data_IF_457734907567
#
_entry.id   IF_457734907567
#
_cell.length_a   1.000
_cell.length_b   1.000
_cell.length_c   1.000
_cell.angle_alpha   90.00
_cell.angle_beta   90.00
_cell.angle_gamma   90.00
#
_symmetry.space_group_name_H-M   'P 1'
#
loop_
_entity.id
_entity.type
_entity.pdbx_description
1 polymer ?
#
# COMPACT_ATOMS: atom_id res chain seq x y z
N UNK A 1 5.75 9.42 -15.55
CA UNK A 1 7.09 8.44 -14.52
C UNK A 1 6.90 7.08 -15.27
N UNK A 2 8.05 7.12 -15.99
CA UNK A 2 7.92 6.51 -17.39
C UNK A 2 8.52 4.44 -17.02
N UNK A 3 7.01 4.19 -17.63
CA UNK A 3 7.39 2.90 -17.55
C UNK A 3 8.94 2.37 -17.83
N UNK A 4 9.42 2.15 -17.05
CA UNK A 4 10.56 1.18 -17.20
C UNK A 4 10.42 0.04 -17.46
N UNK A 5 10.60 -0.08 -18.72
CA UNK A 5 10.71 -1.01 -19.57
C UNK A 5 12.49 -1.69 -19.64
N UNK A 6 12.81 -2.28 -18.72
CA UNK A 6 14.12 -2.62 -18.25
C UNK A 6 14.81 -4.37 -17.92
N UNK A 7 14.59 -4.81 -18.79
CA UNK A 7 14.94 -6.32 -18.19
C UNK A 7 16.09 -6.90 -17.66
N UNK A 8 16.48 -6.21 -16.66
CA UNK A 8 17.73 -5.75 -15.84
C UNK A 8 17.14 -5.93 -14.24
N UNK A 9 17.03 -6.52 -14.17
CA UNK A 9 16.84 -7.00 -12.17
C UNK A 9 17.21 -8.10 -11.95
N UNK A 10 18.86 -8.45 -12.33
CA UNK A 10 19.01 -10.26 -12.23
C UNK A 10 18.50 -10.80 -10.60
N UNK A 11 16.75 -11.34 -10.94
CA UNK A 11 16.79 -12.40 -10.18
C UNK A 11 15.62 -12.79 -11.13
N UNK A 12 15.46 -13.90 -11.51
CA UNK A 12 14.42 -14.62 -11.89
C UNK A 12 12.91 -14.85 -11.13
N UNK A 13 12.58 -13.71 -10.14
CA UNK A 13 11.45 -13.94 -9.22
C UNK A 13 10.13 -13.40 -10.11
N UNK A 14 9.55 -14.17 -11.15
CA UNK A 14 8.11 -13.64 -11.35
C UNK A 14 7.75 -12.77 -10.89
N UNK A 15 7.19 -11.25 -11.74
CA UNK A 15 6.81 -10.41 -11.37
C UNK A 15 5.48 -10.76 -10.52
N UNK A 16 5.00 -12.42 -10.87
CA UNK A 16 3.61 -12.30 -9.97
C UNK A 16 4.09 -12.91 -8.55
N UNK A 17 5.37 -13.10 -7.95
CA UNK A 17 5.96 -13.52 -6.97
C UNK A 17 6.21 -12.10 -6.39
N UNK A 18 6.38 -10.88 -6.86
CA UNK A 18 6.52 -9.74 -6.48
C UNK A 18 4.97 -8.99 -6.25
N UNK A 19 4.07 -9.31 -6.76
CA UNK A 19 2.84 -9.06 -6.30
C UNK A 19 1.84 -10.08 -5.50
N UNK A 20 2.36 -11.47 -4.95
CA UNK A 20 1.89 -12.59 -4.51
C UNK A 20 2.85 -12.09 -3.16
N UNK A 21 4.16 -11.63 -2.61
CA UNK A 21 4.82 -10.72 -1.84
C UNK A 21 3.64 -9.56 -0.87
N UNK A 22 3.64 -8.84 -1.71
CA UNK A 22 2.74 -7.39 -1.89
C UNK A 22 1.33 -7.90 -1.24
N UNK A 23 0.74 -8.52 -1.45
CA UNK A 23 -0.68 -9.48 -0.46
C UNK A 23 -0.63 -9.88 0.19
N UNK A 24 0.53 -10.38 0.48
CA UNK A 24 1.36 -11.25 1.67
C UNK A 24 1.45 -10.45 2.53
N UNK A 25 1.82 -9.36 2.18
CA UNK A 25 2.70 -8.18 3.09
C UNK A 25 1.45 -7.51 3.45
N UNK A 26 0.63 -7.14 2.85
CA UNK A 26 -0.43 -6.62 3.00
C UNK A 26 -2.10 -6.88 3.93
N UNK A 27 -1.55 -8.22 4.31
CA UNK A 27 -2.10 -8.85 5.08
C UNK A 27 -1.39 -8.95 6.24
N UNK A 28 -0.14 -9.12 6.02
CA UNK A 28 0.99 -9.12 7.62
C UNK A 28 0.49 -7.40 8.31
N UNK A 29 0.47 -6.21 7.34
CA UNK A 29 0.03 -5.16 7.41
C UNK A 29 -0.92 -4.97 8.53
N UNK A 30 -2.22 -5.77 7.91
CA UNK A 30 -3.66 -5.78 8.34
C UNK A 30 -3.43 -6.26 9.81
N UNK A 31 -2.66 -7.81 9.87
CA UNK A 31 -2.77 -8.34 11.06
C UNK A 31 -1.81 -7.52 12.22
N UNK A 32 -0.87 -7.05 12.20
CA UNK A 32 -0.24 -5.82 12.90
C UNK A 32 -1.15 -4.58 13.11
N UNK A 33 -1.70 -4.47 12.02
CA UNK A 33 -2.87 -2.94 12.55
C UNK A 33 -3.96 -3.75 13.55
N UNK A 34 -4.16 -4.64 13.43
CA UNK A 34 -5.53 -5.29 14.41
C UNK A 34 -4.35 -5.83 15.69
N UNK A 35 -3.15 -5.90 15.98
CA UNK A 35 -2.49 -6.28 17.31
C UNK A 35 -2.46 -4.89 17.58
N UNK A 36 -1.35 -3.69 16.89
CA UNK A 36 -2.11 -2.46 16.79
C UNK A 36 -2.97 -1.92 17.48
N UNK A 37 -4.29 -1.82 17.28
CA UNK A 37 -5.58 -1.50 17.85
C UNK A 37 -5.72 -2.34 19.20
N UNK A 38 -5.24 -3.58 19.28
CA UNK A 38 -5.64 -4.74 20.64
C UNK A 38 -4.78 -3.81 21.89
N UNK A 39 -3.23 -3.93 21.29
CA UNK A 39 -2.51 -3.47 22.29
C UNK A 39 -2.72 -2.56 22.79
N UNK A 40 -2.59 -1.23 21.73
CA UNK A 40 -2.87 0.06 22.08
C UNK A 40 -4.48 0.01 22.22
N UNK A 41 -4.99 0.25 23.50
CA UNK A 41 -6.05 0.47 24.30
C UNK A 41 -6.38 2.15 24.28
N UNK A 42 -5.35 2.84 23.41
CA UNK A 42 -5.13 4.21 23.36
C UNK A 42 -6.58 4.07 22.95
N UNK A 43 -7.17 5.04 23.92
CA UNK A 43 -8.50 6.20 23.86
C UNK A 43 -7.85 6.88 22.34
N UNK A 44 -7.80 6.86 21.46
CA UNK A 44 -7.48 7.42 20.03
C UNK A 44 -8.02 8.78 20.44
N UNK A 45 -7.37 9.67 20.80
CA UNK A 45 -7.39 10.97 20.38
C UNK A 45 -6.15 11.24 19.42
N UNK A 46 -6.95 10.28 18.49
CA UNK A 46 -7.02 11.30 16.93
C UNK A 46 -7.72 12.68 17.23
N UNK A 47 -6.91 13.48 17.44
CA UNK A 47 -7.81 15.18 17.42
C UNK A 47 -8.88 15.25 16.87
N UNK A 48 -9.68 14.46 15.45
CA UNK A 48 -10.54 14.28 15.34
C UNK A 48 -11.68 13.87 15.36
N UNK A 49 -11.41 12.50 16.85
CA UNK A 49 -12.54 12.15 17.08
C UNK A 49 -13.00 12.13 18.01
N UNK A 50 -12.57 12.76 19.08
CA UNK A 50 -12.70 13.35 20.60
C UNK A 50 -14.64 13.39 20.88
N UNK A 51 -15.26 13.57 19.64
CA UNK A 51 -17.06 13.82 19.62
C UNK A 51 -17.69 12.21 19.41
N UNK A 52 -16.94 11.21 19.55
CA UNK A 52 -17.68 9.86 19.29
C UNK A 52 -17.50 8.66 20.19
N UNK A 53 -18.86 8.19 20.27
CA UNK A 53 -18.61 6.87 21.67
C UNK A 53 -17.37 5.68 21.29
N UNK A 54 -16.61 5.09 21.82
CA UNK A 54 -15.56 4.37 21.60
C UNK A 54 -15.92 3.17 21.61
N UNK A 55 -17.11 2.48 21.45
CA UNK A 55 -18.06 1.69 21.04
C UNK A 55 -18.02 1.43 19.04
N UNK A 56 -18.28 2.81 18.63
CA UNK A 56 -18.47 3.18 17.38
C UNK A 56 -17.54 3.00 16.84
N UNK A 57 -16.29 3.64 17.35
CA UNK A 57 -15.04 3.16 16.26
C UNK A 57 -14.60 2.29 16.49
N UNK A 58 -14.79 1.23 17.81
CA UNK A 58 -14.23 -0.16 17.47
C UNK A 58 -15.01 -0.82 16.39
N UNK A 59 -16.06 -0.58 16.21
CA UNK A 59 -17.04 -1.26 14.74
C UNK A 59 -16.91 -0.71 13.86
N UNK A 60 -16.50 0.49 13.37
CA UNK A 60 -15.89 0.79 12.28
C UNK A 60 -14.70 0.36 11.79
N UNK A 61 -13.50 0.55 12.64
CA UNK A 61 -12.24 -0.09 12.62
C UNK A 61 -12.39 -1.72 12.24
N UNK A 62 -13.34 -2.63 12.74
CA UNK A 62 -13.47 -4.14 12.48
C UNK A 62 -14.43 -4.40 10.84
N UNK A 63 -14.93 -3.50 10.63
CA UNK A 63 -15.52 -3.29 9.68
C UNK A 63 -14.21 -2.97 8.26
N UNK A 64 -13.29 -2.07 8.92
CA UNK A 64 -12.37 -1.79 8.17
C UNK A 64 -11.54 -2.72 7.75
N UNK A 65 -11.12 -3.68 8.88
CA UNK A 65 -10.24 -4.73 8.91
C UNK A 65 -10.78 -5.84 7.71
N UNK A 66 -12.07 -6.31 7.97
CA UNK A 66 -12.57 -7.24 7.24
C UNK A 66 -12.62 -6.71 5.80
N UNK A 67 -12.80 -5.25 5.48
CA UNK A 67 -12.79 -4.58 3.71
C UNK A 67 -11.55 -4.83 3.62
N UNK A 68 -10.39 -5.12 4.03
CA UNK A 68 -8.84 -4.84 4.04
C UNK A 68 -8.40 -6.69 3.35
N UNK A 69 -9.31 -7.60 3.85
CA UNK A 69 -8.73 -9.06 3.94
C UNK A 69 -9.84 -9.22 2.63
N UNK A 70 -10.46 -8.63 2.51
CA UNK A 70 -11.28 -9.08 1.13
C UNK A 70 -10.76 -8.15 -0.04
N UNK A 71 -9.58 -7.13 -0.02
CA UNK A 71 -9.34 -6.60 -0.89
C UNK A 71 -7.62 -7.36 -1.09
N UNK A 72 -7.65 -7.43 0.24
CA UNK A 72 -5.88 -8.53 -0.05
C UNK A 72 -6.34 -9.80 -0.80
N UNK A 73 -7.29 -10.46 -1.16
CA UNK A 73 -7.36 -11.71 -1.02
C UNK A 73 -8.15 -11.32 -3.11
N UNK A 74 -8.73 -10.01 -3.07
CA UNK A 74 -8.90 -9.28 -4.41
C UNK A 74 -7.56 -9.18 -5.43
N UNK A 75 -6.56 -8.89 -4.60
CA UNK A 75 -5.33 -7.94 -5.67
C UNK A 75 -4.92 -9.67 -5.48
N UNK A 76 -4.94 -10.87 -4.85
CA UNK A 76 -4.54 -12.33 -5.42
C UNK A 76 -4.93 -12.79 -6.55
N UNK A 77 -6.19 -12.41 -5.86
CA UNK A 77 -7.24 -13.05 -7.19
C UNK A 77 -7.21 -12.21 -8.81
N UNK A 78 -6.38 -10.96 -8.65
CA UNK A 78 -6.32 -10.27 -9.66
C UNK A 78 -4.49 -10.60 -10.15
N UNK A 79 -4.10 -10.58 -9.45
CA UNK A 79 -2.42 -11.23 -9.51
C UNK A 79 -2.67 -12.27 -10.86
N UNK A 80 -3.63 -13.28 -10.45
CA UNK A 80 -3.41 -14.63 -11.02
C UNK A 80 -4.63 -14.87 -12.17
N UNK A 81 -5.77 -13.92 -12.10
CA UNK A 81 -6.35 -13.70 -13.54
C UNK A 81 -6.48 -12.57 -14.71
N UNK A 82 -5.06 -11.99 -14.33
CA UNK A 82 -4.64 -10.61 -14.28
C UNK A 82 -5.66 -9.71 -15.15
N UNK A 83 -7.00 -9.70 -13.86
CA UNK A 83 -7.85 -8.18 -14.59
C UNK A 83 -7.63 -7.20 -13.45
N UNK A 84 -7.09 -5.96 -14.67
CA UNK A 84 -6.45 -5.04 -13.95
C UNK A 84 -7.80 -3.86 -12.49
N UNK A 85 -8.91 -4.23 -13.14
CA UNK A 85 -9.87 -3.92 -12.09
C UNK A 85 -9.97 -3.88 -10.72
N UNK A 86 -9.63 -5.13 -10.71
CA UNK A 86 -9.60 -5.70 -9.14
C UNK A 86 -8.02 -5.41 -8.17
N UNK A 87 -7.26 -4.96 -9.21
CA UNK A 87 -5.97 -4.45 -8.54
C UNK A 87 -5.94 -3.19 -8.13
N UNK A 88 -6.74 -1.92 -9.11
CA UNK A 88 -7.03 -0.42 -8.87
C UNK A 88 -7.42 -0.16 -7.05
N UNK A 89 -8.33 -0.42 -6.21
CA UNK A 89 -8.69 -0.27 -5.53
C UNK A 89 -7.33 0.04 -4.44
N UNK A 90 -6.52 -1.53 -4.37
CA UNK A 90 -5.44 -1.88 -3.42
C UNK A 90 -4.27 -0.80 -3.62
N UNK A 91 -3.92 -0.63 -4.91
CA UNK A 91 -3.04 0.62 -5.38
C UNK A 91 -3.56 2.00 -4.59
N UNK A 92 -4.57 2.21 -5.15
CA UNK A 92 -4.76 3.76 -4.55
C UNK A 92 -4.89 4.04 -2.57
N UNK A 93 -5.20 2.57 -2.03
CA UNK A 93 -5.31 2.68 -0.70
C UNK A 93 -3.75 2.82 -0.48
N UNK A 94 -3.19 2.09 -1.36
CA UNK A 94 -1.60 2.20 -0.27
C UNK A 94 -0.65 3.33 -0.82
N UNK A 95 -0.93 4.01 -1.69
CA UNK A 95 -0.34 5.59 -1.68
C UNK A 95 -1.22 6.50 -0.94
N UNK A 96 -1.80 6.28 -0.98
CA UNK A 96 -2.71 7.58 0.24
C UNK A 96 -2.18 7.02 1.87
N UNK A 97 -2.10 5.60 2.03
CA UNK A 97 -1.35 5.26 3.47
C UNK A 97 0.06 5.45 3.39
N UNK A 98 1.03 5.45 1.66
CA UNK A 98 1.99 6.17 1.76
C UNK A 98 2.24 7.57 2.49
N UNK A 99 1.34 8.41 2.20
CA UNK A 99 1.21 9.90 2.71
C UNK A 99 0.69 9.69 3.81
N UNK A 100 0.23 8.92 4.55
CA UNK A 100 -0.06 8.75 5.90
C UNK A 100 1.01 8.84 6.83
N UNK A 101 1.71 7.50 6.32
CA UNK A 101 3.40 7.32 7.14
C UNK A 101 4.16 8.24 6.97
N UNK A 102 4.27 8.93 5.84
CA UNK A 102 5.47 10.05 5.87
C UNK A 102 4.67 11.29 6.80
N UNK A 103 3.99 11.33 6.96
CA UNK A 103 3.11 12.56 7.57
C UNK A 103 3.43 12.35 9.14
N UNK A 104 2.80 11.26 9.73
CA UNK A 104 3.42 10.52 11.20
C UNK A 104 5.02 10.49 11.10
N UNK A 105 5.54 10.54 10.36
CA UNK A 105 7.32 10.67 10.14
C UNK A 105 7.45 11.93 11.09
N UNK A 106 7.11 12.71 10.15
CA UNK A 106 7.46 13.89 10.34
C UNK A 106 6.84 14.54 11.70
N UNK A 107 5.47 14.39 11.66
CA UNK A 107 4.99 14.84 13.16
C UNK A 107 5.51 14.13 14.50
N UNK A 108 5.72 12.98 14.46
CA UNK A 108 6.63 12.44 15.26
C UNK A 108 8.06 12.84 15.81
N UNK A 109 8.53 13.10 14.63
CA UNK A 109 10.25 13.30 14.83
C UNK A 109 10.31 14.99 15.12
N UNK A 110 8.97 15.67 14.95
CA UNK A 110 9.21 17.04 15.19
C UNK A 110 8.62 17.00 16.72
N UNK A 111 7.94 16.57 17.37
CA UNK A 111 7.29 16.23 18.72
C UNK A 111 8.44 15.93 19.40
N UNK A 112 9.41 14.72 19.08
CA UNK A 112 10.75 14.62 19.67
C UNK A 112 11.52 15.65 19.69
N UNK A 113 11.84 16.40 18.98
CA UNK A 113 12.65 17.53 18.78
C UNK A 113 12.28 18.20 19.65
N UNK A 114 10.97 18.83 19.85
CA UNK A 114 10.56 19.83 20.79
C UNK A 114 10.85 19.24 22.37
N UNK A 115 10.79 18.51 22.48
CA UNK A 115 10.80 17.73 24.05
C UNK A 115 12.11 17.90 24.94
N UNK A 116 13.32 17.83 24.09
CA UNK A 116 14.91 17.91 24.00
C UNK A 116 15.22 16.38 23.86
N UNK A 117 14.67 15.72 23.56
CA UNK A 117 15.30 14.39 23.18
C UNK A 117 15.93 14.12 22.33
N UNK A 118 16.63 14.87 21.85
CA UNK A 118 17.77 14.90 20.29
C UNK A 118 17.99 14.05 19.90
N UNK A 119 18.62 12.50 20.49
CA UNK A 119 19.02 11.47 19.95
C UNK A 119 17.89 10.76 19.51
N UNK A 120 16.81 10.42 20.14
CA UNK A 120 15.83 10.04 20.15
C UNK A 120 14.79 10.07 18.62
N UNK A 121 14.93 11.66 18.79
CA UNK A 121 14.39 11.97 17.63
C UNK A 121 15.18 11.90 15.98
N UNK A 122 16.51 12.20 16.07
CA UNK A 122 16.90 11.61 14.74
C UNK A 122 16.88 10.46 14.67
N UNK A 123 17.10 9.21 15.54
CA UNK A 123 17.06 7.73 15.32
C UNK A 123 15.62 7.72 14.84
N UNK A 124 14.80 8.37 15.35
CA UNK A 124 13.34 8.18 14.47
C UNK A 124 12.78 8.45 13.48
N UNK A 125 13.31 10.19 13.01
CA UNK A 125 13.51 10.68 11.43
C UNK A 125 14.23 9.26 10.89
N UNK A 126 15.85 9.13 11.27
CA UNK A 126 16.40 7.93 10.18
C UNK A 126 15.43 7.13 9.90
N UNK A 127 15.32 6.10 11.28
CA UNK A 127 14.43 4.80 10.68
C UNK A 127 13.13 4.96 10.09
N UNK A 128 12.39 5.79 10.57
CA UNK A 128 10.86 6.08 10.15
C UNK A 128 11.01 6.65 8.93
N UNK A 129 12.11 7.46 7.80
CA UNK A 129 12.38 7.85 7.02
C UNK A 129 12.82 6.61 5.94
N UNK A 130 13.98 5.41 6.62
CA UNK A 130 14.01 4.62 5.78
C UNK A 130 12.63 3.42 5.42
N UNK A 131 12.35 3.59 7.15
CA UNK A 131 10.95 2.33 6.56
C UNK A 131 10.21 3.25 5.57
N UNK A 132 9.91 4.04 5.01
CA UNK A 132 9.09 4.79 4.11
C UNK A 132 9.74 4.62 3.13
N UNK A 133 10.47 4.56 2.37
CA UNK A 133 11.83 4.46 2.11
C UNK A 133 11.54 3.05 0.98
N UNK A 134 11.46 2.18 1.91
CA UNK A 134 10.76 0.26 1.81
C UNK A 134 9.73 -0.03 1.49
N UNK A 135 8.68 1.08 2.32
CA UNK A 135 7.49 0.97 1.83
C UNK A 135 6.96 1.61 0.39
N UNK A 136 8.01 2.55 -0.10
CA UNK A 136 7.36 3.33 -1.22
C UNK A 136 7.84 1.69 -2.14
N UNK A 137 9.58 1.68 -1.81
CA UNK A 137 9.83 0.67 -2.98
C UNK A 137 9.04 -0.84 -3.37
N UNK A 138 8.20 -1.00 -2.15
CA UNK A 138 7.42 -2.50 -2.22
C UNK A 138 6.24 -1.87 -2.94
N UNK A 139 5.58 -0.80 -2.71
CA UNK A 139 4.65 -0.09 -3.76
C UNK A 139 4.69 0.30 -4.96
N UNK A 140 5.71 0.61 -5.20
CA UNK A 140 6.81 0.52 -6.71
C UNK A 140 6.63 -0.81 -7.62
N UNK A 141 6.77 -1.98 -6.69
CA UNK A 141 6.81 -2.92 -7.02
C UNK A 141 5.35 -4.02 -8.16
N UNK A 142 4.41 -3.55 -7.15
CA UNK A 142 2.87 -3.81 -7.44
C UNK A 142 2.45 -2.96 -8.09
N UNK A 143 2.81 -1.31 -8.18
CA UNK A 143 2.68 -0.07 -9.25
C UNK A 143 2.90 -0.68 -10.81
N UNK A 144 4.15 -1.04 -11.08
CA UNK A 144 5.14 -1.56 -12.01
C UNK A 144 4.23 -3.13 -12.56
N UNK A 145 3.83 -3.97 -11.95
CA UNK A 145 2.96 -5.26 -12.31
C UNK A 145 1.54 -4.88 -12.40
N UNK A 146 1.14 -3.70 -12.35
CA UNK A 146 -0.58 -3.25 -12.57
C UNK A 146 -0.39 -2.37 -13.94
N UNK A 147 0.86 -1.62 -14.54
CA UNK A 147 1.09 -1.26 -15.13
C UNK A 147 1.36 -1.95 -16.24
N UNK A 148 1.57 -3.19 -16.42
CA UNK A 148 2.48 -4.50 -17.00
C UNK A 148 0.81 -4.74 -17.67
N UNK A 149 0.15 -4.81 -16.80
CA UNK A 149 -1.32 -5.34 -16.91
C UNK A 149 -2.30 -4.48 -17.58
N UNK A 150 -2.46 -3.37 -17.56
CA UNK A 150 -2.64 -2.42 -18.52
C UNK A 150 -2.23 -1.85 -19.42
N UNK A 151 -1.14 -2.56 -19.59
CA UNK A 151 -0.39 -2.20 -20.99
C UNK A 151 -0.52 -3.79 -22.40
N UNK A 152 -0.94 -4.10 -21.15
CA UNK A 152 -1.47 -5.84 -21.66
C UNK A 152 -2.84 -5.86 -22.76
N UNK A 153 -3.56 -5.25 -21.58
CA UNK A 153 -5.27 -5.20 -21.69
C UNK A 153 -5.49 -3.97 -22.92
N UNK A 154 -4.60 -2.95 -22.68
CA UNK A 154 -4.86 -1.96 -23.88
C UNK A 154 -4.08 -2.28 -25.39
N UNK A 155 -3.33 -3.01 -25.32
CA UNK A 155 -2.85 -3.82 -26.40
C UNK A 155 -3.85 -4.98 -27.08
N UNK A 156 -4.30 -5.44 -26.20
CA UNK A 156 -5.41 -6.82 -26.88
C UNK A 156 -6.87 -5.36 -27.10
N UNK A 157 -7.24 -4.69 -27.18
CA UNK A 157 -8.22 -3.71 -27.41
C UNK A 157 -7.76 -3.20 -28.54
N UNK A 158 -6.36 -2.61 -28.99
CA UNK A 158 -5.82 -2.75 -30.38
C UNK A 158 -5.95 -3.62 -31.71
N UNK A 159 -6.21 -4.71 -31.05
CA UNK A 159 -6.32 -5.79 -32.26
C UNK A 159 -7.69 -6.13 -32.57
N UNK A 160 -8.57 -5.16 -31.76
CA UNK A 160 -10.01 -5.79 -32.00
C UNK A 160 -10.85 -4.55 -32.88
N UNK A 161 -9.73 -3.39 -33.66
CA UNK A 161 -10.22 -2.10 -34.10
C UNK A 161 -10.46 -3.18 -35.73
N UNK A 162 -11.41 -2.95 -36.92
CA UNK A 162 -11.93 -3.22 -37.37
C UNK A 162 -11.10 -3.01 -38.35
N UNK A 163 -10.54 -1.53 -38.47
CA UNK A 163 -9.99 -0.86 -39.69
C UNK A 163 -8.33 -1.25 -39.87
N UNK A 164 -7.89 -2.63 -39.12
CA UNK A 164 -6.63 -2.51 -40.42
C UNK A 164 -7.01 -3.07 -41.57
N UNK A 165 -6.87 -2.16 -42.41
CA UNK A 165 -6.72 -2.64 -43.71
C UNK A 165 -5.76 -3.69 -44.17
N UNK A 166 -5.78 -4.84 -44.73
CA UNK A 166 -4.71 -5.50 -45.24
C UNK A 166 -4.61 -5.03 -46.56
N UNK A 167 -3.42 -4.25 -46.71
CA UNK A 167 -2.69 -4.14 -47.77
C UNK A 167 -1.97 -5.51 -48.76
#
# INVERSE_FOLDING_TARGET
MSCLRRNTFCFCGSLRTGTLVAGVAGIILAIVGIVVLLCVNVVFKTIVLDWLPKTVVDIIIIINFCMTIIISIVLMVGAVKRNMYLMIPWVVLGIMLAFGILVSVLYTGISFLVDGDNFNGWLWLILGTLAFLVYLYMWMIVYSYFCIIKDETDRGQYTKDPFRRKY
#
